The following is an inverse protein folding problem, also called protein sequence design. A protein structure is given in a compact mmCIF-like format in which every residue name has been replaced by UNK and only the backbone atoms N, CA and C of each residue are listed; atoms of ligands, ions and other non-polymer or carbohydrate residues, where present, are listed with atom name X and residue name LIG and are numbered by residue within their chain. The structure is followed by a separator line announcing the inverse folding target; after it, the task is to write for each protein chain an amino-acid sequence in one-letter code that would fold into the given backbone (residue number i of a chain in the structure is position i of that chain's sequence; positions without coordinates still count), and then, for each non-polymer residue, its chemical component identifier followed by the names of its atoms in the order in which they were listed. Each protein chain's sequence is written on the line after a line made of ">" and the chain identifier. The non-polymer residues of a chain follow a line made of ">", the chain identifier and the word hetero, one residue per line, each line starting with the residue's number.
data_IF_296754699440
#
_entry.id   IF_296754699440
#
_cell.length_a   1.000
_cell.length_b   1.000
_cell.length_c   1.000
_cell.angle_alpha   90.00
_cell.angle_beta   90.00
_cell.angle_gamma   90.00
#
_symmetry.space_group_name_H-M   'P 1'
#
loop_
_entity.id
_entity.type
_entity.pdbx_description
1 polymer ?
#
# COMPACT_ATOMS: atom_id res chain seq x y z
N UNK A 1 -27.67 -23.03 13.44
CA UNK A 1 -26.63 -22.32 12.87
C UNK A 1 -26.56 -21.21 12.07
N UNK A 2 -26.26 -20.43 11.96
CA UNK A 2 -26.19 -19.14 11.36
C UNK A 2 -25.54 -19.58 10.08
N UNK A 3 -26.27 -19.02 8.93
CA UNK A 3 -25.68 -19.08 7.96
C UNK A 3 -23.88 -18.55 7.84
N UNK A 4 -22.70 -19.08 7.06
CA UNK A 4 -21.38 -18.19 8.05
C UNK A 4 -21.02 -16.89 6.99
N UNK A 5 -21.25 -16.47 8.01
CA UNK A 5 -21.05 -14.62 7.97
C UNK A 5 -20.10 -14.55 6.86
N UNK A 6 -18.99 -15.64 6.63
CA UNK A 6 -18.03 -16.13 5.60
C UNK A 6 -18.19 -15.69 3.82
N UNK A 7 -19.53 -15.45 3.49
CA UNK A 7 -19.38 -16.14 2.09
C UNK A 7 -20.40 -14.93 1.66
N UNK A 8 -20.18 -14.40 0.30
CA UNK A 8 -20.79 -13.05 -0.59
C UNK A 8 -22.21 -14.16 -0.45
N UNK A 9 -23.44 -12.91 -0.37
CA UNK A 9 -24.95 -13.51 -0.81
C UNK A 9 -24.61 -13.44 -2.34
N UNK A 10 -25.27 -14.26 -3.10
CA UNK A 10 -25.81 -15.17 -4.24
C UNK A 10 -25.72 -14.15 -5.25
N UNK A 11 -26.38 -12.66 -4.80
CA UNK A 11 -26.63 -11.71 -5.86
C UNK A 11 -25.20 -11.09 -6.21
N UNK A 12 -24.66 -10.53 -5.40
CA UNK A 12 -23.02 -10.36 -5.21
C UNK A 12 -22.45 -10.88 -6.02
N UNK A 13 -21.91 -12.47 -5.53
CA UNK A 13 -21.15 -13.48 -6.66
C UNK A 13 -22.01 -12.89 -8.11
N UNK A 14 -23.20 -13.01 -8.15
CA UNK A 14 -23.49 -13.03 -9.39
C UNK A 14 -23.24 -11.39 -10.08
N UNK A 15 -23.42 -10.34 -9.48
CA UNK A 15 -23.09 -9.05 -9.94
C UNK A 15 -21.41 -8.78 -10.13
N UNK A 16 -20.45 -9.90 -9.36
CA UNK A 16 -18.95 -9.89 -9.43
C UNK A 16 -18.70 -10.68 -11.08
N UNK A 17 -19.68 -11.53 -10.81
CA UNK A 17 -19.39 -12.19 -12.25
C UNK A 17 -19.96 -11.91 -13.32
N UNK A 18 -20.85 -10.97 -13.53
CA UNK A 18 -21.28 -10.23 -14.63
C UNK A 18 -20.20 -9.14 -15.08
N UNK A 19 -20.04 -8.54 -13.86
CA UNK A 19 -18.81 -7.72 -14.37
C UNK A 19 -17.89 -7.77 -14.71
N UNK A 20 -17.36 -9.10 -14.46
CA UNK A 20 -16.04 -10.26 -14.99
C UNK A 20 -16.20 -9.89 -16.35
N UNK A 21 -17.02 -11.07 -16.57
CA UNK A 21 -17.52 -11.56 -18.02
C UNK A 21 -17.96 -10.27 -19.02
N UNK A 22 -18.29 -9.21 -18.62
CA UNK A 22 -18.71 -8.01 -19.08
C UNK A 22 -17.22 -7.47 -19.70
N UNK A 23 -16.46 -7.87 -18.52
CA UNK A 23 -14.76 -6.67 -18.94
C UNK A 23 -14.10 -7.40 -20.03
N UNK A 24 -13.89 -8.94 -19.91
CA UNK A 24 -13.65 -10.05 -20.86
C UNK A 24 -14.07 -10.12 -22.20
N UNK A 25 -15.38 -9.46 -22.63
CA UNK A 25 -16.09 -9.23 -24.14
C UNK A 25 -15.73 -7.76 -24.44
N UNK A 26 -15.35 -6.76 -23.65
CA UNK A 26 -15.23 -5.51 -23.80
C UNK A 26 -14.05 -5.30 -24.33
N UNK A 27 -13.03 -5.77 -23.41
CA UNK A 27 -11.71 -5.96 -23.53
C UNK A 27 -10.83 -6.46 -24.32
N UNK A 28 -11.90 -7.75 -25.20
CA UNK A 28 -11.58 -8.65 -25.55
C UNK A 28 -10.57 -9.63 -25.05
N UNK A 29 -10.28 -9.93 -24.25
CA UNK A 29 -9.16 -10.92 -23.71
C UNK A 29 -9.30 -12.32 -23.90
N UNK A 30 -8.74 -13.19 -24.41
CA UNK A 30 -9.14 -14.30 -24.15
C UNK A 30 -9.45 -14.78 -22.96
N UNK A 31 -9.12 -15.13 -21.88
CA UNK A 31 -8.80 -15.25 -20.74
C UNK A 31 -8.98 -14.29 -19.46
N UNK A 32 -9.63 -14.51 -18.33
CA UNK A 32 -9.77 -13.49 -17.36
C UNK A 32 -9.54 -14.34 -15.96
N UNK A 33 -8.94 -13.99 -14.89
CA UNK A 33 -9.48 -15.04 -13.26
C UNK A 33 -9.13 -13.74 -12.68
N UNK A 34 -10.19 -13.93 -11.50
CA UNK A 34 -10.50 -12.61 -10.60
C UNK A 34 -10.26 -13.40 -9.39
N UNK A 35 -10.32 -12.85 -7.92
CA UNK A 35 -10.59 -12.92 -6.67
C UNK A 35 -10.65 -11.81 -6.05
N UNK A 36 -12.26 -12.11 -5.07
CA UNK A 36 -12.18 -11.07 -3.93
C UNK A 36 -11.95 -11.79 -2.49
N UNK A 37 -11.45 -10.85 -2.25
CA UNK A 37 -10.46 -11.21 -0.42
C UNK A 37 -11.12 -9.69 0.48
N UNK A 38 -11.96 -10.85 1.76
CA UNK A 38 -12.58 -9.85 2.62
C UNK A 38 -11.76 -10.43 4.04
N UNK A 39 -11.45 -9.62 4.88
CA UNK A 39 -11.23 -9.69 6.19
C UNK A 39 -9.88 -10.49 6.27
N UNK A 40 -8.91 -10.58 5.04
CA UNK A 40 -7.92 -11.66 4.98
C UNK A 40 -8.52 -12.68 4.13
N UNK A 41 -9.30 -12.94 3.48
CA UNK A 41 -9.73 -13.79 3.21
C UNK A 41 -10.04 -14.66 2.21
N UNK A 42 -9.79 -15.26 0.84
CA UNK A 42 -10.62 -15.33 -0.65
C UNK A 42 -12.07 -15.80 -0.02
N UNK A 43 -13.10 -14.72 -0.17
CA UNK A 43 -14.47 -15.05 -0.34
C UNK A 43 -15.09 -15.60 -1.66
N UNK A 44 -14.15 -15.15 -2.60
CA UNK A 44 -14.86 -15.37 -4.15
C UNK A 44 -13.70 -15.51 -5.49
N UNK A 45 -13.83 -16.38 -5.57
CA UNK A 45 -12.80 -17.13 -7.09
C UNK A 45 -13.77 -17.40 -8.25
N UNK A 46 -13.36 -16.50 -9.40
CA UNK A 46 -13.60 -17.07 -10.82
C UNK A 46 -13.08 -17.18 -12.19
N UNK A 47 -13.34 -17.63 -12.83
CA UNK A 47 -12.91 -17.34 -14.05
C UNK A 47 -13.52 -17.39 -15.57
N UNK A 48 -13.31 -16.53 -16.76
CA UNK A 48 -13.90 -15.90 -17.40
C UNK A 48 -13.43 -16.65 -19.26
N UNK A 49 -13.86 -16.88 -20.31
CA UNK A 49 -13.60 -17.14 -21.57
C UNK A 49 -12.61 -18.45 -21.64
N UNK A 50 -11.44 -18.51 -22.01
CA UNK A 50 -10.74 -20.19 -22.45
C UNK A 50 -9.34 -20.08 -22.11
N UNK A 51 -8.23 -20.92 -21.56
CA UNK A 51 -7.58 -21.16 -21.66
C UNK A 51 -7.15 -22.69 -21.82
N UNK A 52 -6.28 -23.04 -23.17
CA UNK A 52 -5.98 -24.39 -23.54
C UNK A 52 -7.31 -24.98 -24.15
N UNK A 53 -8.61 -24.26 -24.27
CA UNK A 53 -9.57 -25.55 -24.20
C UNK A 53 -10.83 -25.26 -22.98
N UNK A 54 -10.08 -25.10 -21.95
CA UNK A 54 -10.85 -25.17 -20.93
C UNK A 54 -11.26 -23.44 -20.10
N UNK A 55 -12.03 -23.55 -19.50
CA UNK A 55 -12.16 -22.33 -18.66
C UNK A 55 -11.24 -22.07 -17.38
N UNK A 56 -10.53 -20.73 -17.28
CA UNK A 56 -9.52 -20.70 -16.33
C UNK A 56 -10.12 -21.19 -15.15
N UNK A 57 -9.59 -21.48 -14.05
CA UNK A 57 -9.84 -21.72 -12.63
C UNK A 57 -9.00 -20.79 -12.10
N UNK A 58 -9.30 -20.76 -10.84
CA UNK A 58 -8.33 -20.06 -9.41
C UNK A 58 -7.03 -19.94 -9.61
N UNK A 59 -6.45 -22.10 -10.27
CA UNK A 59 -5.00 -22.17 -10.17
C UNK A 59 -4.05 -21.88 -11.40
N UNK A 60 -5.19 -21.22 -12.28
CA UNK A 60 -4.29 -21.03 -13.77
C UNK A 60 -3.64 -20.14 -13.57
N UNK A 61 -2.27 -19.97 -13.84
CA UNK A 61 -1.34 -18.77 -13.46
C UNK A 61 -1.00 -18.19 -14.71
N UNK A 62 -1.04 -16.80 -14.32
CA UNK A 62 -0.89 -15.37 -15.60
C UNK A 62 0.16 -14.71 -15.03
N UNK A 63 1.11 -14.15 -15.99
CA UNK A 63 2.17 -13.48 -15.90
C UNK A 63 1.75 -11.91 -15.07
N UNK A 64 2.31 -11.92 -14.21
CA UNK A 64 1.69 -10.55 -13.22
C UNK A 64 2.49 -8.91 -13.25
N UNK A 65 3.18 -8.90 -14.25
CA UNK A 65 4.27 -8.03 -14.43
C UNK A 65 4.41 -7.28 -12.96
N UNK A 66 4.39 -5.67 -13.02
CA UNK A 66 4.79 -4.98 -12.20
C UNK A 66 4.37 -5.15 -10.99
N UNK A 67 3.31 -6.01 -10.19
CA UNK A 67 2.80 -6.52 -8.93
C UNK A 67 4.28 -7.05 -9.17
N UNK A 68 5.52 -7.51 -9.35
CA UNK A 68 5.97 -8.08 -8.89
C UNK A 68 7.16 -7.34 -8.23
N UNK A 69 7.31 -5.84 -8.25
CA UNK A 69 7.70 -4.33 -7.84
C UNK A 69 7.18 -4.76 -5.66
N UNK A 70 5.89 -4.91 -5.99
CA UNK A 70 5.55 -4.92 -4.50
C UNK A 70 6.42 -6.07 -3.58
N UNK A 71 6.07 -7.43 -4.33
CA UNK A 71 7.20 -8.71 -3.75
C UNK A 71 8.56 -7.90 -3.08
N UNK A 72 9.37 -7.63 -4.23
CA UNK A 72 10.37 -6.96 -3.77
C UNK A 72 10.56 -5.83 -3.22
N UNK A 73 9.61 -4.72 -2.82
CA UNK A 73 9.54 -3.81 -1.62
C UNK A 73 9.24 -4.67 -0.54
N UNK A 74 8.22 -5.42 -0.46
CA UNK A 74 8.35 -6.44 0.96
C UNK A 74 9.49 -6.86 1.61
N UNK A 75 10.04 -7.65 0.62
CA UNK A 75 11.87 -7.97 1.05
C UNK A 75 12.68 -6.66 1.43
N UNK A 76 12.31 -5.91 1.05
CA UNK A 76 13.61 -4.31 0.90
C UNK A 76 13.26 -4.32 2.36
N UNK A 77 12.03 -4.25 2.90
CA UNK A 77 11.38 -3.73 3.80
C UNK A 77 11.46 -4.09 4.97
N UNK A 78 11.49 -5.87 5.02
CA UNK A 78 11.81 -6.62 5.49
C UNK A 78 13.49 -6.53 6.07
N UNK A 79 14.53 -6.34 5.17
CA UNK A 79 15.85 -6.22 5.57
C UNK A 79 16.22 -4.85 6.68
N UNK A 80 15.02 -3.95 6.18
CA UNK A 80 15.57 -3.20 7.05
C UNK A 80 14.84 -3.48 8.43
N UNK A 81 13.87 -3.63 8.91
CA UNK A 81 12.93 -4.39 9.93
C UNK A 81 14.39 -5.18 10.63
N UNK A 82 15.13 -5.74 9.99
CA UNK A 82 16.07 -6.61 10.25
C UNK A 82 17.43 -5.73 10.77
N UNK A 83 17.27 -4.43 10.77
CA UNK A 83 18.17 -3.61 10.83
C UNK A 83 19.75 -3.79 9.88
N UNK A 84 19.40 -4.21 8.97
CA UNK A 84 20.12 -4.52 7.34
C UNK A 84 20.82 -3.50 7.00
N UNK A 85 19.35 -2.73 6.45
CA UNK A 85 19.61 -1.56 6.26
C UNK A 85 18.73 -0.09 6.50
N UNK A 86 18.59 0.80 6.22
CA UNK A 86 18.14 2.20 5.77
C UNK A 86 17.91 2.91 5.03
N UNK A 87 16.43 2.99 4.71
CA UNK A 87 15.72 3.58 3.96
C UNK A 87 16.06 5.00 3.42
N UNK A 88 17.21 5.55 3.82
CA UNK A 88 18.34 6.66 3.92
C UNK A 88 19.34 6.49 3.55
N UNK A 89 19.79 4.82 3.22
CA UNK A 89 21.07 4.65 2.96
C UNK A 89 21.35 4.71 1.21
N UNK A 90 22.73 5.42 0.90
CA UNK A 90 22.62 5.50 -0.51
C UNK A 90 22.49 3.97 -1.00
N UNK A 91 22.65 3.45 -2.08
CA UNK A 91 22.40 2.17 -2.60
C UNK A 91 23.81 1.88 -2.71
N UNK A 92 25.26 2.67 -3.07
CA UNK A 92 26.82 2.26 -2.81
C UNK A 92 27.01 1.78 -1.73
N UNK A 93 26.27 1.91 -0.54
CA UNK A 93 26.59 1.61 0.63
C UNK A 93 27.16 0.20 0.76
N UNK A 94 25.95 -0.22 -0.14
CA UNK A 94 25.50 -1.60 -0.43
C UNK A 94 25.97 -2.34 -1.74
N UNK A 95 25.86 -1.65 -2.91
CA UNK A 95 25.99 -2.26 -4.19
C UNK A 95 27.19 -1.12 -4.54
N UNK A 96 28.16 -1.32 -3.81
CA UNK A 96 29.49 -0.15 -4.19
C UNK A 96 30.05 -0.27 -5.92
N UNK A 97 29.91 1.25 -6.70
CA UNK A 97 30.02 1.02 -7.66
C UNK A 97 29.59 1.27 -9.02
N UNK A 98 28.14 1.31 -8.26
CA UNK A 98 26.87 1.21 -9.43
C UNK A 98 26.83 2.80 -9.62
N UNK A 99 26.56 2.90 -10.99
CA UNK A 99 26.31 4.42 -11.33
C UNK A 99 24.88 5.24 -11.02
N UNK A 100 23.87 4.53 -10.07
CA UNK A 100 22.81 4.99 -9.69
C UNK A 100 23.26 4.96 -8.17
N UNK A 101 24.28 4.80 -7.93
CA UNK A 101 24.97 4.43 -6.23
C UNK A 101 24.30 5.78 -5.13
N UNK A 102 24.27 7.09 -5.69
CA UNK A 102 24.28 8.04 -5.22
C UNK A 102 22.93 8.11 -4.44
N UNK A 103 21.44 7.40 -5.36
CA UNK A 103 19.76 6.77 -4.71
C UNK A 103 20.24 6.33 -3.52
N UNK A 104 19.01 6.92 -2.96
CA UNK A 104 18.46 6.50 -1.55
C UNK A 104 17.69 5.27 -1.64
N UNK A 105 17.67 4.27 -1.00
CA UNK A 105 16.70 2.93 -1.12
C UNK A 105 15.03 3.13 -0.98
N UNK A 106 14.89 4.41 -0.18
CA UNK A 106 13.44 4.64 -0.09
C UNK A 106 13.15 5.37 -1.11
N UNK A 107 14.18 6.35 -1.49
CA UNK A 107 13.45 7.04 -3.02
C UNK A 107 13.72 5.74 -4.10
N UNK A 108 14.43 4.97 -4.15
CA UNK A 108 14.34 3.68 -5.39
C UNK A 108 12.87 3.03 -5.08
N UNK A 109 12.63 2.65 -3.83
CA UNK A 109 10.94 2.02 -3.65
C UNK A 109 9.71 3.19 -4.04
N UNK A 110 10.18 4.43 -3.81
CA UNK A 110 8.72 5.32 -4.26
C UNK A 110 8.86 6.00 -5.55
N UNK A 111 9.99 5.54 -6.21
CA UNK A 111 9.83 6.00 -8.00
C UNK A 111 10.42 7.82 -7.64
N UNK A 112 11.51 8.29 -7.04
CA UNK A 112 11.26 9.47 -6.64
C UNK A 112 13.23 9.69 -6.70
N UNK A 113 14.05 8.07 -6.81
CA UNK A 113 15.09 8.54 -7.53
C UNK A 113 15.82 9.47 -8.87
N UNK A 114 14.83 9.69 -9.67
CA UNK A 114 14.71 10.63 -10.88
C UNK A 114 15.69 9.25 -11.81
N UNK A 115 15.67 8.01 -11.89
CA UNK A 115 16.32 7.92 -12.81
C UNK A 115 15.49 7.21 -13.96
N UNK A 116 16.15 7.04 -15.35
CA UNK A 116 15.13 6.17 -16.43
C UNK A 116 14.29 5.46 -15.78
N UNK A 117 12.90 5.82 -16.57
CA UNK A 117 11.89 4.43 -16.86
C UNK A 117 12.18 3.43 -17.42
N UNK A 118 13.17 3.61 -18.21
CA UNK A 118 13.16 2.04 -18.93
C UNK A 118 14.52 1.86 -19.13
N UNK A 119 15.16 0.78 -19.76
CA UNK A 119 16.41 0.21 -19.93
C UNK A 119 16.72 1.16 -21.43
N UNK A 120 18.75 1.19 -21.50
CA UNK A 120 18.46 1.78 -22.63
C UNK A 120 18.68 0.25 -23.69
N UNK A 121 18.29 0.73 -25.12
CA UNK A 121 18.47 -0.33 -26.54
C UNK A 121 17.41 -1.03 -25.95
N UNK A 122 17.23 -2.64 -26.80
CA UNK A 122 15.96 -3.25 -27.18
C UNK A 122 15.13 -3.40 -25.86
N UNK A 123 13.49 -3.49 -26.52
CA UNK A 123 12.84 -3.54 -25.54
C UNK A 123 12.76 -4.62 -24.53
N UNK A 124 13.24 -4.70 -23.72
CA UNK A 124 13.21 -5.71 -22.23
C UNK A 124 12.62 -6.95 -21.94
N UNK A 125 11.11 -6.29 -22.38
CA UNK A 125 10.38 -7.60 -21.90
C UNK A 125 10.10 -8.08 -23.06
N UNK A 126 10.62 -8.21 -24.40
CA UNK A 126 10.28 -8.95 -25.52
C UNK A 126 11.80 -9.91 -25.84
N UNK A 127 13.52 -8.88 -25.18
CA UNK A 127 14.61 -9.68 -24.42
C UNK A 127 15.02 -10.18 -23.81
N UNK A 128 15.76 -11.89 -24.22
CA UNK A 128 15.61 -12.56 -23.26
C UNK A 128 16.83 -12.06 -22.46
N UNK A 129 16.96 -12.21 -20.62
CA UNK A 129 17.57 -11.75 -20.33
C UNK A 129 18.88 -11.99 -20.17
N UNK A 130 19.32 -12.99 -20.65
CA UNK A 130 20.77 -13.86 -20.63
C UNK A 130 21.69 -13.09 -21.71
N UNK A 131 20.99 -12.35 -22.39
CA UNK A 131 21.92 -11.57 -23.20
C UNK A 131 22.42 -9.91 -23.15
N UNK A 132 22.01 -9.54 -21.52
CA UNK A 132 22.50 -8.62 -20.60
C UNK A 132 22.44 -9.22 -19.05
N UNK A 133 23.47 -10.14 -19.00
CA UNK A 133 23.84 -10.46 -17.78
C UNK A 133 24.09 -9.67 -16.62
N UNK A 134 24.86 -8.66 -17.02
CA UNK A 134 25.25 -7.39 -15.74
C UNK A 134 24.19 -6.64 -15.76
N UNK A 135 24.15 -6.41 -14.19
CA UNK A 135 23.34 -4.84 -13.45
C UNK A 135 23.78 -3.53 -14.30
N UNK A 136 24.96 -3.20 -14.66
CA UNK A 136 25.42 -2.49 -15.75
C UNK A 136 24.55 -2.50 -17.32
N UNK A 137 24.26 -2.97 -17.70
CA UNK A 137 23.68 -3.74 -19.26
C UNK A 137 22.16 -2.78 -19.14
N UNK A 138 21.58 -2.77 -18.08
CA UNK A 138 20.59 -2.99 -17.80
C UNK A 138 20.04 -0.97 -17.20
N UNK A 139 20.67 -0.57 -16.89
CA UNK A 139 21.05 0.91 -16.44
C UNK A 139 21.92 1.95 -17.50
N UNK A 140 23.35 1.52 -18.14
CA UNK A 140 23.16 2.61 -19.17
C UNK A 140 24.27 3.64 -18.19
N UNK A 141 25.48 3.98 -18.90
CA UNK A 141 25.94 5.20 -18.67
C UNK A 141 25.58 6.29 -17.79
N UNK A 142 24.77 6.89 -18.32
CA UNK A 142 23.92 7.91 -17.52
C UNK A 142 22.30 7.47 -17.29
N UNK A 143 22.20 6.55 -16.08
CA UNK A 143 20.73 7.02 -15.45
C UNK A 143 19.62 7.56 -15.31
N UNK A 144 20.70 8.44 -14.81
CA UNK A 144 20.14 9.81 -13.95
C UNK A 144 19.29 10.58 -14.92
N UNK A 145 17.64 10.82 -14.88
CA UNK A 145 17.42 11.62 -16.03
C UNK A 145 16.06 12.84 -15.12
N UNK A 146 16.24 12.54 -14.27
CA UNK A 146 15.66 14.25 -13.03
C UNK A 146 16.89 14.11 -12.48
N UNK A 147 16.32 15.42 -11.47
CA UNK A 147 17.49 15.23 -9.74
C UNK A 147 16.29 14.38 -8.91
N UNK A 148 16.90 13.56 -7.69
CA UNK A 148 16.48 13.02 -6.96
C UNK A 148 15.05 13.74 -6.05
N UNK A 149 14.23 12.85 -5.40
CA UNK A 149 13.61 14.23 -4.94
C UNK A 149 12.57 14.95 -5.49
N UNK A 150 12.65 15.10 -6.59
CA UNK A 150 11.63 16.40 -7.50
C UNK A 150 10.83 15.74 -7.41
N UNK A 151 10.00 14.62 -8.37
CA UNK A 151 9.00 13.87 -9.12
C UNK A 151 9.09 12.53 -9.04
N UNK A 152 7.84 12.40 -8.92
CA UNK A 152 7.55 10.73 -8.98
C UNK A 152 8.10 10.51 -10.66
N UNK A 153 8.93 9.43 -10.95
CA UNK A 153 9.38 9.01 -12.26
C UNK A 153 9.32 7.65 -12.17
N UNK A 154 8.34 7.00 -12.38
CA UNK A 154 8.38 5.12 -12.74
C UNK A 154 9.67 4.54 -13.19
N UNK A 155 10.31 3.80 -12.14
CA UNK A 155 11.81 3.35 -12.79
C UNK A 155 11.55 2.07 -12.79
N UNK A 156 11.57 0.98 -13.72
CA UNK A 156 11.95 -0.36 -13.99
C UNK A 156 13.14 -0.88 -13.57
N UNK A 157 14.03 -0.27 -13.91
CA UNK A 157 15.58 -0.03 -14.09
C UNK A 157 15.93 -0.46 -12.33
N UNK A 158 14.95 1.09 -11.10
CA UNK A 158 14.80 1.25 -10.07
C UNK A 158 14.89 -0.15 -9.28
N UNK A 159 14.23 -0.74 -9.99
CA UNK A 159 13.86 -2.65 -9.41
C UNK A 159 14.51 -3.46 -9.53
N UNK A 160 15.17 -3.30 -10.51
CA UNK A 160 16.41 -4.45 -10.63
C UNK A 160 17.69 -4.31 -9.74
N UNK A 161 17.65 -2.82 -8.92
CA UNK A 161 18.67 -2.73 -8.37
C UNK A 161 18.17 -3.01 -6.80
N UNK A 162 16.75 -2.72 -6.96
CA UNK A 162 16.70 -3.29 -5.33
C UNK A 162 16.30 -4.82 -5.27
N UNK A 163 16.04 -5.60 -6.43
CA UNK A 163 16.42 -7.17 -6.33
C UNK A 163 17.83 -7.81 -6.13
N UNK A 164 18.81 -6.81 -6.97
CA UNK A 164 20.42 -6.60 -6.74
C UNK A 164 20.92 -6.55 -5.31
N UNK A 165 19.97 -5.98 -4.78
CA UNK A 165 20.16 -5.20 -3.19
C UNK A 165 19.66 -6.67 -2.36
N UNK A 166 18.56 -7.18 -2.49
CA UNK A 166 18.32 -8.31 -1.85
C UNK A 166 19.26 -9.28 -2.28
N UNK A 167 19.51 -9.82 -3.41
CA UNK A 167 20.89 -10.73 -3.46
C UNK A 167 22.21 -10.39 -2.69
N UNK A 168 22.46 -9.50 -2.69
CA UNK A 168 23.62 -8.98 -1.79
C UNK A 168 23.66 -9.19 -0.69
N UNK A 169 22.70 -8.62 0.04
CA UNK A 169 22.98 -8.38 1.69
C UNK A 169 22.25 -10.16 1.82
N UNK A 170 21.34 -11.14 0.71
CA UNK A 170 21.31 -12.11 1.60
C UNK A 170 22.06 -13.56 0.97
N UNK A 171 22.69 -13.20 -0.04
CA UNK A 171 24.24 -13.91 -0.82
C UNK A 171 23.46 -15.16 -1.11
N UNK A 172 22.09 -14.80 -1.85
CA UNK A 172 21.64 -15.94 -2.89
C UNK A 172 20.64 -15.09 -3.44
N UNK A 173 19.86 -15.54 -4.80
CA UNK A 173 19.28 -14.89 -5.58
C UNK A 173 17.54 -14.79 -5.13
N UNK A 174 17.84 -13.47 -5.79
CA UNK A 174 16.16 -12.76 -4.89
C UNK A 174 14.89 -13.27 -5.07
N UNK A 175 14.66 -14.38 -6.22
CA UNK A 175 13.63 -15.32 -6.39
C UNK A 175 13.75 -16.47 -5.40
N UNK A 176 14.73 -17.24 -4.97
CA UNK A 176 14.77 -17.87 -3.76
C UNK A 176 14.58 -17.23 -2.47
N UNK A 177 15.06 -15.80 -2.15
CA UNK A 177 15.17 -15.25 -1.52
C UNK A 177 13.45 -15.18 -0.85
N UNK A 178 12.57 -14.42 -2.23
CA UNK A 178 11.05 -14.55 -1.96
C UNK A 178 10.34 -15.75 -1.42
N UNK A 179 10.88 -16.84 -2.22
CA UNK A 179 10.04 -17.95 -2.23
C UNK A 179 10.22 -18.29 -0.55
N UNK A 180 11.13 -18.02 0.22
CA UNK A 180 11.20 -18.65 1.23
C UNK A 180 11.12 -17.49 2.20
N UNK A 181 10.90 -16.17 1.99
CA UNK A 181 10.52 -15.64 2.90
C UNK A 181 9.36 -15.02 2.81
N UNK A 182 8.32 -14.65 1.48
CA UNK A 182 7.68 -14.56 1.39
C UNK A 182 6.41 -15.68 0.99
N UNK A 183 6.48 -16.31 0.20
CA UNK A 183 5.90 -17.25 -0.60
C UNK A 183 5.08 -18.49 0.13
N UNK A 184 6.17 -19.11 0.87
CA UNK A 184 6.03 -20.28 1.75
C UNK A 184 4.93 -19.62 3.30
N UNK A 185 5.68 -18.84 3.42
CA UNK A 185 4.91 -18.22 4.61
C UNK A 185 3.43 -18.04 4.22
N UNK A 186 3.14 -17.80 3.47
CA UNK A 186 1.81 -17.12 2.89
C UNK A 186 1.50 -17.84 1.88
N UNK A 187 1.77 -19.35 2.03
CA UNK A 187 0.94 -20.21 0.98
C UNK A 187 0.82 -20.24 -0.25
N UNK A 188 1.78 -19.41 -0.86
CA UNK A 188 1.57 -18.78 -2.56
C UNK A 188 2.23 -20.16 -3.14
N UNK A 189 2.46 -21.33 -3.20
CA UNK A 189 2.58 -21.83 -3.95
C UNK A 189 2.90 -22.17 -5.72
N UNK A 190 1.72 -21.24 -6.00
CA UNK A 190 2.02 -21.49 -7.79
C UNK A 190 2.32 -19.67 -8.17
N UNK A 191 3.09 -19.38 -7.39
CA UNK A 191 3.52 -18.22 -7.38
C UNK A 191 5.33 -18.18 -8.14
N UNK A 192 5.45 -18.02 -9.12
CA UNK A 192 6.99 -18.71 -9.99
C UNK A 192 7.41 -17.30 -10.66
N UNK A 193 9.02 -17.47 -10.76
CA UNK A 193 9.75 -16.64 -11.69
C UNK A 193 9.02 -17.24 -13.10
N UNK A 194 9.12 -18.60 -13.20
CA UNK A 194 8.99 -19.31 -14.63
C UNK A 194 7.56 -19.90 -14.70
N UNK A 195 6.92 -19.82 -15.81
CA UNK A 195 5.15 -20.29 -15.80
C UNK A 195 5.43 -22.27 -15.81
N UNK A 196 4.53 -22.54 -14.73
CA UNK A 196 3.86 -23.97 -14.65
C UNK A 196 2.90 -24.24 -14.96
N UNK A 197 2.20 -25.11 -15.80
CA UNK A 197 1.05 -25.61 -15.76
C UNK A 197 0.32 -25.82 -14.50
N UNK A 198 -1.03 -25.51 -14.94
CA UNK A 198 -1.59 -25.27 -15.84
C UNK A 198 -1.36 -23.76 -15.65
N UNK A 199 -0.92 -23.00 -17.23
CA UNK A 199 -0.75 -21.63 -17.56
C UNK A 199 -1.59 -21.15 -19.14
N UNK A 200 -1.85 -19.87 -18.02
CA UNK A 200 -2.33 -19.09 -19.46
C UNK A 200 -1.43 -18.52 -20.86
N UNK A 201 -1.28 -18.54 -22.06
CA UNK A 201 -0.61 -18.23 -23.24
C UNK A 201 -1.12 -16.69 -23.22
N UNK A 202 0.22 -15.84 -23.57
CA UNK A 202 -0.11 -14.56 -23.68
C UNK A 202 -0.38 -14.22 -25.31
N UNK A 203 -1.64 -13.04 -25.19
CA UNK A 203 -2.06 -12.72 -26.46
C UNK A 203 -2.26 -11.01 -26.65
N UNK A 204 -1.67 -10.50 -27.84
CA UNK A 204 -2.06 -9.43 -28.38
C UNK A 204 -3.49 -9.86 -29.12
N UNK A 205 -3.90 -8.74 -29.20
CA UNK A 205 -5.34 -8.99 -30.12
C UNK A 205 -4.71 -8.07 -31.38
N UNK A 206 -5.02 -8.18 -32.34
CA UNK A 206 -5.38 -7.04 -33.99
C UNK A 206 -6.12 -6.20 -33.81
N UNK A 207 -5.41 -4.94 -34.05
CA UNK A 207 -6.26 -3.45 -33.60
C UNK A 207 -7.73 -3.60 -34.56
N UNK A 208 -7.20 -4.00 -35.63
CA UNK A 208 -8.61 -4.45 -36.65
C UNK A 208 -9.30 -5.59 -37.01
N UNK A 209 -9.09 -6.49 -36.03
CA UNK A 209 -9.87 -7.89 -35.71
C UNK A 209 -9.87 -8.57 -35.26
N UNK A 210 -11.08 -9.75 -34.77
CA UNK A 210 -10.78 -10.62 -34.07
C UNK A 210 -10.07 -11.76 -33.51
N UNK A 211 -8.88 -11.24 -33.95
CA UNK A 211 -7.83 -12.25 -34.19
C UNK A 211 -6.36 -11.69 -33.02
N UNK A 212 -5.94 -13.41 -32.60
CA UNK A 212 -5.03 -13.31 -31.60
C UNK A 212 -3.70 -13.52 -32.28
N UNK A 213 -2.59 -12.36 -31.58
CA UNK A 213 -1.43 -12.48 -32.02
C UNK A 213 -0.79 -13.22 -30.71
N UNK A 214 0.38 -14.15 -31.24
CA UNK A 214 1.15 -14.88 -29.87
C UNK A 214 1.76 -13.52 -29.13
N UNK A 215 2.27 -13.56 -28.05
CA UNK A 215 3.33 -12.94 -27.69
C UNK A 215 4.49 -13.60 -26.51
N UNK A 216 5.41 -12.68 -26.81
CA UNK A 216 6.29 -14.21 -25.94
C UNK A 216 6.35 -13.67 -24.29
N UNK A 217 7.08 -15.10 -23.98
CA UNK A 217 7.49 -14.80 -22.68
C UNK A 217 8.91 -15.00 -22.10
N UNK A 218 9.48 -14.08 -22.05
CA UNK A 218 10.60 -14.44 -21.91
C UNK A 218 11.38 -14.38 -20.67
N UNK A 219 12.89 -14.79 -19.87
CA UNK A 219 12.87 -14.95 -18.91
C UNK A 219 13.86 -13.32 -18.99
N UNK A 220 13.22 -12.33 -18.26
CA UNK A 220 14.03 -10.75 -17.93
C UNK A 220 15.90 -11.03 -17.15
N UNK A 221 15.64 -11.81 -16.08
CA UNK A 221 17.26 -11.77 -16.38
C UNK A 221 17.57 -11.25 -14.36
N UNK A 222 18.23 -9.75 -15.96
CA UNK A 222 18.55 -8.93 -14.32
C UNK A 222 17.41 -7.89 -14.12
N UNK A 223 16.28 -7.99 -14.83
CA UNK A 223 15.18 -6.88 -15.01
C UNK A 223 13.81 -8.09 -14.19
N UNK A 224 14.06 -8.90 -13.88
CA UNK A 224 13.11 -10.04 -13.23
C UNK A 224 12.57 -9.27 -12.54
N UNK A 225 13.22 -8.53 -11.10
CA UNK A 225 12.62 -7.88 -10.19
C UNK A 225 11.67 -6.98 -10.45
N UNK A 226 11.58 -5.66 -11.97
CA UNK A 226 10.43 -5.43 -11.88
C UNK A 226 9.67 -5.84 -12.30
N UNK A 227 9.23 -7.67 -13.07
CA UNK A 227 8.07 -7.99 -13.66
C UNK A 227 8.16 -9.38 -13.94
N UNK A 228 8.78 -10.15 -13.68
CA UNK A 228 9.11 -11.47 -14.13
C UNK A 228 7.79 -12.54 -13.39
N UNK A 229 7.57 -12.14 -12.39
CA UNK A 229 6.30 -12.95 -11.50
C UNK A 229 5.13 -13.82 -12.39
N UNK A 230 5.06 -14.96 -12.10
CA UNK A 230 3.46 -15.94 -12.52
C UNK A 230 3.16 -15.86 -11.17
N UNK A 231 1.53 -16.09 -11.35
CA UNK A 231 0.83 -16.23 -10.28
C UNK A 231 -0.38 -16.41 -10.76
N UNK A 232 -1.23 -16.93 -9.41
CA UNK A 232 -2.50 -17.39 -9.64
C UNK A 232 -3.72 -16.44 -9.14
N UNK A 233 -5.08 -16.39 -8.93
CA UNK A 233 -6.02 -15.76 -8.58
C UNK A 233 -5.92 -16.01 -7.10
N UNK A 234 -5.83 -17.35 -6.97
CA UNK A 234 -5.68 -17.91 -5.35
C UNK A 234 -4.46 -17.40 -4.67
N UNK A 235 -3.31 -17.86 -5.43
CA UNK A 235 -2.36 -17.11 -4.76
C UNK A 235 -2.15 -15.44 -4.22
N UNK A 236 -2.70 -14.89 -5.03
CA UNK A 236 -2.71 -13.14 -5.02
C UNK A 236 -3.54 -13.01 -4.15
N UNK A 237 -4.47 -13.16 -4.03
CA UNK A 237 -5.72 -13.56 -2.78
C UNK A 237 -5.43 -13.94 -1.77
N UNK A 238 -4.48 -14.64 -1.32
CA UNK A 238 -3.45 -14.82 -0.14
C UNK A 238 -2.67 -13.29 0.04
N UNK A 239 -2.28 -13.13 -1.32
CA UNK A 239 -1.18 -11.55 -0.84
C UNK A 239 -2.22 -10.89 -0.68
N UNK A 240 -3.37 -10.59 -1.53
CA UNK A 240 -3.96 -9.30 -0.82
C UNK A 240 -4.81 -9.35 0.57
N UNK A 241 -4.78 -10.40 0.94
CA UNK A 241 -5.25 -10.93 2.67
C UNK A 241 -3.71 -10.65 2.97
N UNK A 242 -2.88 -10.94 2.82
CA UNK A 242 -1.66 -10.21 3.66
C UNK A 242 -1.43 -8.63 3.29
N UNK A 243 -1.86 -8.52 2.08
CA UNK A 243 -1.73 -6.71 1.97
C UNK A 243 -2.93 -6.32 3.08
N UNK A 244 -3.93 -6.51 3.54
CA UNK A 244 -4.83 -6.17 4.55
C UNK A 244 -4.52 -6.22 5.75
N UNK A 245 -4.58 -7.33 6.16
CA UNK A 245 -4.58 -8.15 7.64
C UNK A 245 -3.18 -7.89 8.05
N UNK A 246 -2.19 -8.04 7.43
CA UNK A 246 -0.65 -8.56 7.88
C UNK A 246 -0.48 -9.67 8.06
N UNK A 247 1.11 -10.22 8.06
CA UNK A 247 1.55 -11.33 8.59
C UNK A 247 2.68 -11.12 9.22
N UNK A 248 3.41 -11.26 10.17
CA UNK A 248 4.50 -10.61 10.93
C UNK A 248 5.47 -11.54 10.66
N UNK A 249 5.54 -13.03 10.42
CA UNK A 249 6.55 -13.98 9.28
C UNK A 249 7.06 -13.46 8.21
N UNK A 250 5.92 -11.85 7.67
CA UNK A 250 6.40 -11.97 6.26
C UNK A 250 6.97 -10.38 7.02
N UNK A 251 6.44 -9.42 7.21
CA UNK A 251 6.48 -7.91 7.26
C UNK A 251 5.95 -7.69 8.66
N UNK A 252 6.59 -6.99 9.51
CA UNK A 252 5.57 -5.88 10.45
C UNK A 252 4.69 -5.05 9.84
N UNK A 253 4.02 -4.83 11.00
CA UNK A 253 2.81 -4.01 10.68
C UNK A 253 2.90 -2.82 10.56
N UNK A 254 4.14 -1.90 10.84
CA UNK A 254 4.21 -0.39 10.58
C UNK A 254 4.82 -0.65 9.32
N UNK A 255 5.66 -1.25 8.46
CA UNK A 255 6.20 -1.61 7.70
C UNK A 255 4.99 -1.62 6.63
N UNK A 256 3.83 -2.41 6.61
CA UNK A 256 3.08 -2.98 5.94
C UNK A 256 2.27 -1.47 5.79
N UNK A 257 1.87 -0.81 6.76
CA UNK A 257 0.80 0.61 6.75
C UNK A 257 1.85 2.04 6.15
N UNK A 258 2.74 1.45 6.37
CA UNK A 258 4.23 2.53 5.88
C UNK A 258 4.21 2.46 3.99
N UNK A 259 4.36 0.65 3.46
CA UNK A 259 3.86 0.60 2.02
C UNK A 259 2.35 1.32 1.61
N UNK A 260 1.92 1.33 2.34
CA UNK A 260 0.41 2.13 1.88
C UNK A 260 0.00 3.28 1.93
N UNK A 261 1.18 3.90 2.75
CA UNK A 261 1.23 5.65 2.85
C UNK A 261 2.00 6.94 1.68
N UNK A 262 1.60 8.10 1.34
CA UNK A 262 1.91 8.54 0.32
C UNK A 262 3.70 8.86 0.54
N UNK A 263 4.20 8.17 -0.17
CA UNK A 263 5.88 8.25 -0.16
C UNK A 263 6.44 8.98 -1.23
N UNK A 264 5.80 9.38 -2.78
CA UNK A 264 5.91 9.99 -3.75
C UNK A 264 4.97 11.15 -4.02
N UNK A 265 4.93 12.46 -3.94
CA UNK A 265 4.37 13.69 -4.56
C UNK A 265 3.34 12.71 -5.31
N UNK A 266 2.17 13.18 -5.51
CA UNK A 266 0.96 13.19 -6.70
C UNK A 266 1.80 13.73 -8.06
N UNK A 267 1.60 12.78 -9.07
CA UNK A 267 1.45 13.73 -10.34
C UNK A 267 0.72 14.89 -10.62
N UNK A 268 1.57 15.90 -11.03
CA UNK A 268 0.65 17.76 -10.82
C UNK A 268 -0.72 17.97 -11.02
N UNK A 269 -1.36 16.89 -12.17
CA UNK A 269 -2.57 16.79 -12.56
C UNK A 269 -3.30 15.92 -12.02
N UNK A 270 -3.31 14.87 -10.79
CA UNK A 270 -4.21 13.86 -10.81
C UNK A 270 -3.51 13.50 -8.97
N UNK A 271 -4.29 14.34 -8.44
CA UNK A 271 -5.04 14.29 -6.67
C UNK A 271 -5.40 12.90 -6.53
N UNK A 272 -5.69 12.08 -7.14
CA UNK A 272 -6.65 10.83 -7.03
C UNK A 272 -5.59 9.75 -6.85
N UNK A 273 -4.46 10.50 -7.27
CA UNK A 273 -3.39 8.96 -7.02
C UNK A 273 -2.42 9.43 -6.96
N UNK A 274 -1.40 8.35 -5.92
CA UNK A 274 -0.26 8.52 -5.60
C UNK A 274 0.95 6.94 -5.41
N UNK A 275 1.95 7.54 -4.90
CA UNK A 275 2.43 6.03 -4.33
C UNK A 275 3.51 5.45 -3.30
N UNK A 276 3.46 5.06 -2.59
CA UNK A 276 3.88 4.46 -1.80
C UNK A 276 5.04 3.84 -1.59
N UNK A 277 5.77 2.69 -0.69
CA UNK A 277 6.62 1.95 -0.80
C UNK A 277 6.57 0.82 -1.62
N UNK A 278 6.90 0.78 -3.22
CA UNK A 278 6.30 -0.34 -4.06
C UNK A 278 4.84 -0.52 -4.07
N UNK A 279 3.71 0.48 -3.93
CA UNK A 279 2.81 0.10 -3.94
C UNK A 279 1.67 1.60 -4.78
N UNK A 280 1.56 1.15 -5.63
CA UNK A 280 0.66 2.55 -6.31
C UNK A 280 -0.42 2.67 -5.69
N UNK A 281 -0.97 3.57 -5.00
CA UNK A 281 -2.37 4.29 -3.95
C UNK A 281 -3.08 5.05 -5.01
N UNK A 282 -3.93 4.82 -5.14
CA UNK A 282 -5.59 5.34 -5.93
C UNK A 282 -6.59 5.74 -5.35
N UNK A 283 -7.47 7.23 -5.34
CA UNK A 283 -8.65 7.35 -4.67
C UNK A 283 -9.54 6.97 -5.76
N UNK A 284 -10.59 6.25 -5.53
CA UNK A 284 -11.95 6.21 -6.49
C UNK A 284 -13.07 6.20 -5.51
N UNK A 285 -14.25 6.63 -6.07
CA UNK A 285 -15.65 7.19 -5.43
C UNK A 285 -15.12 6.53 -3.84
N UNK A 286 -14.63 8.13 -3.04
CA UNK A 286 -14.63 8.10 -1.75
C UNK A 286 -13.10 6.99 -1.55
N UNK A 287 -13.15 6.06 -1.97
CA UNK A 287 -12.15 4.89 -1.07
C UNK A 287 -10.87 5.15 -1.49
N UNK A 288 -9.99 4.98 -0.78
CA UNK A 288 -8.28 4.82 -1.11
C UNK A 288 -8.10 2.91 -1.18
N UNK A 289 -7.51 2.85 -2.50
CA UNK A 289 -6.93 1.70 -3.20
C UNK A 289 -5.53 2.03 -2.93
N UNK A 290 -5.10 0.50 -2.38
CA UNK A 290 -3.58 0.25 -2.29
C UNK A 290 -3.39 -1.14 -3.04
N UNK A 291 -1.93 -0.98 -3.88
CA UNK A 291 -1.80 -2.23 -4.85
C UNK A 291 -1.10 -1.83 -5.77
N UNK A 292 -1.25 -2.70 -6.99
CA UNK A 292 -0.07 -2.29 -7.99
C UNK A 292 -0.78 -3.26 -9.60
N UNK A 293 -1.06 -2.16 -10.16
CA UNK A 293 -1.32 -2.61 -11.31
C UNK A 293 0.35 -3.52 -12.37
N UNK A 294 -0.01 -4.57 -12.92
CA UNK A 294 0.91 -4.95 -14.23
C UNK A 294 0.76 -5.80 -15.12
N UNK A 295 1.89 -5.40 -16.22
CA UNK A 295 1.23 -5.78 -17.51
C UNK A 295 2.98 -5.98 -17.97
N UNK A 296 2.71 -7.17 -18.66
CA UNK A 296 3.75 -7.84 -19.29
C UNK A 296 3.09 -7.91 -21.07
N UNK A 297 4.33 -8.62 -22.03
CA UNK A 297 3.63 -8.73 -23.66
C UNK A 297 2.55 -9.91 -23.05
N UNK A 298 1.54 -9.54 -23.54
CA UNK A 298 0.56 -10.88 -23.52
C UNK A 298 -0.44 -10.78 -22.14
N UNK A 299 -0.15 -10.00 -20.93
CA UNK A 299 -0.80 -10.10 -20.32
C UNK A 299 -1.24 -8.34 -19.30
N UNK A 300 -1.99 -8.66 -18.63
CA UNK A 300 -2.33 -7.43 -17.63
C UNK A 300 -2.96 -8.20 -16.51
N UNK A 301 -2.56 -7.39 -15.24
CA UNK A 301 -2.65 -8.26 -14.15
C UNK A 301 -2.93 -6.74 -12.80
N UNK A 302 -4.23 -7.04 -11.45
CA UNK A 302 -4.62 -5.91 -10.86
C UNK A 302 -4.67 -7.01 -9.69
N UNK A 303 -3.65 -5.88 -8.24
CA UNK A 303 -4.16 -6.08 -6.81
C UNK A 303 -4.75 -4.98 -6.41
N UNK A 304 -5.61 -4.42 -5.96
CA UNK A 304 -5.61 -3.32 -4.86
C UNK A 304 -6.88 -4.06 -3.74
N UNK A 305 -6.72 -3.50 -2.17
CA UNK A 305 -7.26 -3.30 -1.54
C UNK A 305 -7.55 -2.61 -0.88
N UNK A 306 -8.35 -2.49 -0.14
CA UNK A 306 -9.07 -0.97 0.56
C UNK A 306 -8.94 -1.44 1.97
N UNK A 307 -8.18 -0.70 2.90
CA UNK A 307 -7.92 -1.23 4.35
C UNK A 307 -9.29 -0.70 5.01
N UNK A 308 -10.08 0.18 4.78
CA UNK A 308 -11.14 0.92 5.49
C UNK A 308 -12.41 -0.35 4.74
N UNK A 309 -12.81 -0.57 3.99
CA UNK A 309 -13.29 -1.78 4.08
C UNK A 309 -13.09 -2.92 4.13
N UNK A 310 -11.77 -3.12 4.59
CA UNK A 310 -11.55 -4.55 4.41
C UNK A 310 -11.84 -5.93 3.47
N UNK A 311 -11.59 -4.82 2.42
CA UNK A 311 -12.03 -5.42 0.62
C UNK A 311 -10.54 -5.48 -0.14
N UNK A 312 -10.35 -6.89 -0.73
CA UNK A 312 -9.43 -6.64 -1.94
C UNK A 312 -10.03 -7.19 -3.25
N UNK A 313 -9.21 -7.18 -3.92
CA UNK A 313 -9.55 -7.58 -5.10
C UNK A 313 -8.57 -7.86 -6.12
N UNK A 314 -8.06 -9.28 -6.83
CA UNK A 314 -7.34 -9.45 -7.94
C UNK A 314 -7.97 -9.53 -9.25
N UNK A 315 -7.37 -9.22 -10.26
CA UNK A 315 -7.88 -9.64 -11.63
C UNK A 315 -6.57 -9.96 -12.27
N UNK A 316 -6.87 -10.66 -13.15
CA UNK A 316 -5.51 -11.41 -14.23
C UNK A 316 -6.23 -11.65 -15.44
N UNK A 317 -5.21 -11.18 -16.74
CA UNK A 317 -5.78 -11.11 -18.25
C UNK A 317 -4.86 -11.43 -18.88
N UNK A 318 -5.04 -12.67 -19.88
CA UNK A 318 -3.69 -12.93 -20.83
C UNK A 318 -4.05 -12.00 -22.41
N UNK A 319 -4.26 -10.76 -21.86
CA UNK A 319 -3.84 -9.92 -23.35
C UNK A 319 -3.01 -8.88 -23.08
N UNK A 320 -2.50 -8.28 -24.29
CA UNK A 320 -1.34 -7.21 -23.84
C UNK A 320 -2.00 -5.76 -23.77
N UNK A 321 -3.14 -5.38 -24.22
CA UNK A 321 -3.63 -4.08 -24.28
C UNK A 321 -5.16 -4.14 -24.53
N UNK A 322 -6.22 -3.27 -23.60
CA UNK A 322 -7.34 -2.86 -24.11
C UNK A 322 -8.36 -3.82 -23.08
N UNK A 323 -7.73 -4.03 -22.26
CA UNK A 323 -8.85 -4.59 -20.95
C UNK A 323 -8.39 -3.92 -19.56
N UNK A 324 -9.32 -3.09 -18.85
CA UNK A 324 -9.18 -2.08 -18.02
C UNK A 324 -8.56 -2.75 -16.49
N UNK A 325 -7.71 -3.18 -16.56
CA UNK A 325 -7.66 -4.24 -15.24
C UNK A 325 -7.93 -3.50 -14.11
N UNK A 326 -7.38 -2.69 -13.96
CA UNK A 326 -7.42 -1.97 -13.02
C UNK A 326 -8.70 -1.28 -12.38
N UNK A 327 -9.64 -0.84 -13.37
CA UNK A 327 -10.81 -0.57 -13.16
C UNK A 327 -11.44 -1.59 -12.58
N UNK A 328 -11.70 -2.57 -13.41
CA UNK A 328 -12.47 -3.81 -12.87
C UNK A 328 -11.82 -4.44 -11.50
N UNK A 329 -10.53 -4.55 -11.13
CA UNK A 329 -10.89 -4.63 -9.84
C UNK A 329 -11.21 -3.62 -8.74
N UNK A 330 -11.10 -2.46 -8.56
CA UNK A 330 -11.67 -1.57 -8.05
C UNK A 330 -13.27 -1.60 -8.23
N UNK A 331 -14.14 -2.12 -9.54
CA UNK A 331 -15.32 -2.15 -9.45
C UNK A 331 -15.54 -3.45 -8.75
N UNK A 332 -15.16 -4.32 -8.32
CA UNK A 332 -14.60 -5.78 -7.61
C UNK A 332 -15.06 -5.28 -6.19
N UNK A 333 -14.18 -4.44 -5.54
CA UNK A 333 -14.11 -4.58 -4.29
C UNK A 333 -15.37 -2.91 -4.46
N UNK A 334 -15.80 -2.38 -5.07
CA UNK A 334 -16.84 -1.39 -5.11
C UNK A 334 -18.08 -2.45 -4.97
N UNK A 335 -18.07 -3.44 -5.76
CA UNK A 335 -19.66 -3.66 -5.38
C UNK A 335 -19.52 -4.57 -4.14
N UNK A 336 -18.77 -5.27 -3.56
CA UNK A 336 -18.96 -5.91 -1.94
C UNK A 336 -18.86 -4.98 -0.97
N UNK A 337 -18.24 -3.64 -1.15
CA UNK A 337 -18.17 -2.56 -0.13
C UNK A 337 -19.48 -2.13 -0.41
N UNK A 338 -20.42 -1.75 -1.51
CA UNK A 338 -21.69 -1.70 -1.43
C UNK A 338 -23.05 -2.17 -0.78
N UNK A 339 -22.92 -3.33 -1.58
CA UNK A 339 -23.73 -4.92 -1.65
C UNK A 339 -23.68 -5.38 -0.55
N UNK A 340 -22.57 -5.37 0.65
CA UNK A 340 -22.10 -6.04 1.66
C UNK A 340 -21.49 -5.19 2.49
N UNK A 341 -22.30 -4.38 3.09
CA UNK A 341 -20.95 -3.02 3.99
C UNK A 341 -20.84 -3.97 5.14
N UNK A 342 -19.48 -3.49 5.78
CA UNK A 342 -19.54 -4.08 7.33
C UNK A 342 -20.68 -3.29 7.98
N UNK A 343 -21.15 -3.95 8.83
CA UNK A 343 -21.85 -4.06 10.12
C UNK A 343 -21.07 -3.48 11.05
N UNK A 344 -20.33 -2.40 11.16
CA UNK A 344 -19.94 -1.59 12.58
C UNK A 344 -20.01 -2.19 14.30
N UNK A 345 -19.30 -2.86 14.52
CA UNK A 345 -19.25 -3.45 16.05
C UNK A 345 -20.21 -1.95 16.77
N UNK A 346 -21.05 -2.86 17.81
CA UNK A 346 -22.07 -1.78 18.58
C UNK A 346 -21.18 -1.12 19.77
N UNK A 347 -21.90 0.13 19.63
CA UNK A 347 -21.15 0.50 20.50
C UNK A 347 -21.33 -0.04 22.10
N UNK A 348 -20.11 0.19 22.65
CA UNK A 348 -19.98 0.09 24.32
C UNK A 348 -19.45 1.16 24.96
N UNK A 349 -20.01 1.22 26.51
CA UNK A 349 -19.20 1.84 27.42
C UNK A 349 -18.16 1.69 27.97
N UNK A 350 -17.63 2.54 28.25
CA UNK A 350 -16.15 2.66 29.30
C UNK A 350 -16.35 1.20 29.93
N UNK A 351 -15.71 0.18 30.01
CA UNK A 351 -16.06 -0.30 31.64
C UNK A 351 -15.48 0.03 32.97
N UNK A 352 -14.56 0.82 33.18
CA UNK A 352 -14.61 1.84 34.30
C UNK A 352 -13.72 2.91 33.81
N UNK A 353 -14.12 4.49 34.31
CA UNK A 353 -13.89 5.57 34.09
C UNK A 353 -13.20 6.07 35.14
N UNK A 354 -12.11 6.21 34.88
CA UNK A 354 -11.09 7.29 35.89
C UNK A 354 -11.68 8.67 36.38
N UNK A 355 -12.05 8.88 37.43
CA UNK A 355 -12.56 10.12 37.78
C UNK A 355 -11.99 10.84 37.43
N UNK A 356 -10.57 11.63 37.59
CA UNK A 356 -9.74 12.40 37.15
C UNK A 356 -9.94 12.83 35.77
N UNK A 357 -9.99 11.98 35.07
CA UNK A 357 -10.21 11.63 33.44
C UNK A 357 -11.92 12.14 32.63
N UNK A 358 -12.82 11.63 33.84
CA UNK A 358 -13.92 12.18 33.48
C UNK A 358 -14.38 13.79 33.37
N UNK A 359 -13.29 14.25 34.61
CA UNK A 359 -13.60 15.63 35.26
C UNK A 359 -12.88 16.72 34.44
N UNK A 360 -12.53 15.71 33.43
CA UNK A 360 -11.08 16.84 32.44
C UNK A 360 -11.93 16.84 30.89
N UNK A 361 -12.95 15.81 30.72
CA UNK A 361 -14.34 15.66 30.02
C UNK A 361 -15.17 17.12 29.77
N UNK A 362 -15.35 17.18 28.42
CA UNK A 362 -16.40 18.70 28.08
C UNK A 362 -15.72 19.51 27.40
N UNK A 363 -15.91 20.83 27.57
CA UNK A 363 -15.45 21.78 26.31
C UNK A 363 -14.31 22.34 27.04
N UNK A 364 -13.47 22.47 26.31
CA UNK A 364 -12.02 23.55 26.49
C UNK A 364 -11.94 24.67 25.12
N UNK A 365 -11.47 25.64 25.02
CA UNK A 365 -10.97 26.89 24.81
C UNK A 365 -9.88 26.83 24.52
N UNK A 366 -9.26 26.59 22.91
CA UNK A 366 -7.59 27.35 22.47
C UNK A 366 -8.20 28.46 22.04
N UNK A 367 -7.56 30.01 22.67
CA UNK A 367 -8.43 31.00 23.20
C UNK A 367 -9.99 31.18 23.12
N UNK A 368 -10.59 32.11 22.00
CA UNK A 368 -12.19 32.08 21.88
C UNK A 368 -12.84 30.76 21.01
N UNK A 369 -11.66 29.98 20.59
CA UNK A 369 -12.14 28.67 19.61
C UNK A 369 -12.58 27.06 20.53
N UNK A 370 -13.74 26.89 20.48
CA UNK A 370 -14.28 25.95 21.59
C UNK A 370 -13.77 24.25 20.73
N UNK A 371 -13.50 23.80 21.77
CA UNK A 371 -13.35 22.05 21.61
C UNK A 371 -13.77 21.19 22.67
N UNK A 372 -13.65 20.07 22.64
CA UNK A 372 -14.28 19.11 23.23
C UNK A 372 -13.42 18.01 23.82
N UNK A 373 -12.88 18.07 24.73
CA UNK A 373 -12.34 16.52 25.13
C UNK A 373 -13.52 15.70 25.19
N UNK A 374 -12.67 14.19 24.68
CA UNK A 374 -13.88 12.93 25.20
C UNK A 374 -13.05 11.49 25.50
N UNK A 375 -12.78 11.26 26.26
CA UNK A 375 -12.98 9.74 26.77
C UNK A 375 -13.57 8.87 26.01
N UNK A 376 -12.99 8.01 25.29
CA UNK A 376 -13.99 6.62 24.09
C UNK A 376 -13.92 5.42 24.72
N UNK A 377 -14.83 4.96 23.99
CA UNK A 377 -14.86 3.37 24.68
C UNK A 377 -13.65 2.51 24.67
N UNK A 378 -12.54 2.60 24.01
CA UNK A 378 -11.51 2.09 23.60
C UNK A 378 -10.33 2.88 24.17
N UNK A 379 -10.46 3.12 25.30
CA UNK A 379 -9.36 3.83 26.20
C UNK A 379 -8.42 4.89 25.74
N UNK A 380 -8.79 5.52 24.65
CA UNK A 380 -8.47 6.79 23.91
C UNK A 380 -8.92 7.81 24.85
N UNK A 381 -8.28 9.47 24.05
CA UNK A 381 -9.07 10.45 24.29
C UNK A 381 -9.35 11.31 23.28
N UNK A 382 -10.10 11.96 22.60
CA UNK A 382 -10.39 12.72 21.68
C UNK A 382 -10.55 14.38 22.41
N UNK A 383 -9.06 15.12 21.51
CA UNK A 383 -9.74 16.42 21.60
C UNK A 383 -10.07 16.82 20.23
N UNK A 384 -11.20 17.44 20.15
CA UNK A 384 -11.85 18.02 18.82
C UNK A 384 -12.23 19.52 18.64
N UNK A 385 -12.11 20.15 17.93
CA UNK A 385 -12.81 21.71 17.72
C UNK A 385 -14.26 21.31 17.45
N UNK A 386 -15.07 21.73 18.46
CA UNK A 386 -17.01 21.90 17.79
C UNK A 386 -17.77 22.23 16.87
N UNK A 387 -16.65 23.07 15.98
CA UNK A 387 -17.29 23.72 14.39
C UNK A 387 -17.15 22.63 13.83
N UNK A 388 -16.56 21.12 14.05
CA UNK A 388 -15.84 20.53 13.00
C UNK A 388 -14.29 20.93 12.73
N UNK A 389 -13.57 19.55 12.15
CA UNK A 389 -12.53 19.70 11.27
C UNK A 389 -11.26 18.61 12.05
N UNK A 390 -10.19 19.17 12.02
CA UNK A 390 -9.27 18.58 12.26
C UNK A 390 -9.17 18.17 13.91
N UNK A 391 -9.42 16.85 14.26
CA UNK A 391 -9.88 16.47 16.10
C UNK A 391 -8.06 15.49 15.86
N UNK A 392 -7.63 15.54 17.04
CA UNK A 392 -6.86 14.79 17.64
C UNK A 392 -6.57 13.17 18.60
N UNK A 393 -6.92 12.56 18.25
CA UNK A 393 -6.98 11.09 19.28
C UNK A 393 -5.80 11.35 19.93
N UNK A 394 -5.55 10.51 21.04
CA UNK A 394 -4.90 10.60 21.59
C UNK A 394 -5.09 9.23 23.05
N UNK A 395 -3.65 8.60 22.23
CA UNK A 395 -2.72 7.81 23.92
C UNK A 395 -2.29 7.62 25.17
N UNK A 396 -2.68 7.12 25.80
CA UNK A 396 -2.47 7.03 27.35
C UNK A 396 -0.60 6.99 26.98
N UNK A 397 0.47 7.63 27.94
CA UNK A 397 1.57 7.28 28.06
C UNK A 397 1.58 7.16 29.32
N UNK A 398 0.83 7.12 30.39
CA UNK A 398 1.08 7.20 31.58
C UNK A 398 1.53 8.42 32.08
N UNK A 399 1.49 8.27 33.91
CA UNK A 399 1.94 9.41 34.43
C UNK A 399 0.95 10.66 34.40
N UNK A 400 -0.45 10.21 33.52
CA UNK A 400 -1.44 11.33 33.55
C UNK A 400 -1.06 12.18 32.15
N UNK A 401 -0.37 11.74 30.63
CA UNK A 401 -0.02 12.37 29.82
C UNK A 401 -0.67 11.74 28.60
N UNK A 402 -0.92 12.21 27.45
CA UNK A 402 -1.62 11.78 26.37
C UNK A 402 -0.43 11.81 25.42
N UNK A 403 -0.02 11.25 23.98
CA UNK A 403 0.41 11.38 22.91
C UNK A 403 -0.45 11.73 21.74
N UNK A 404 -0.34 12.60 20.96
CA UNK A 404 -1.20 12.77 19.75
C UNK A 404 -1.14 11.52 18.65
N UNK A 405 -2.00 10.51 18.11
CA UNK A 405 -1.76 9.69 17.33
C UNK A 405 -1.89 10.31 15.71
N UNK A 406 -2.44 11.40 15.35
CA UNK A 406 -3.32 11.74 14.27
C UNK A 406 -2.91 13.06 13.93
N UNK A 407 -3.03 13.89 12.70
CA UNK A 407 -3.23 15.37 12.48
C UNK A 407 -1.72 16.04 12.58
N UNK A 408 -2.08 17.34 13.05
CA UNK A 408 -1.65 18.47 13.48
C UNK A 408 -0.28 17.99 14.96
N UNK A 409 -1.32 17.25 15.81
CA UNK A 409 -0.69 16.89 16.82
C UNK A 409 0.26 15.56 17.12
N UNK A 410 0.02 14.38 15.74
CA UNK A 410 0.71 13.11 15.43
C UNK A 410 1.78 13.75 16.58
N UNK A 411 2.26 12.84 17.29
CA UNK A 411 3.70 12.60 18.21
C UNK A 411 3.51 13.69 19.26
N UNK A 412 3.13 14.59 19.68
CA UNK A 412 2.83 15.73 20.64
C UNK A 412 1.92 15.41 21.97
N UNK A 413 2.90 16.03 22.78
CA UNK A 413 2.18 15.29 24.20
C UNK A 413 1.08 16.18 25.03
N UNK A 414 -0.19 16.07 25.32
CA UNK A 414 -1.18 16.14 26.03
C UNK A 414 -0.56 16.43 27.45
N UNK A 415 -0.64 17.30 28.23
CA UNK A 415 -0.85 17.71 29.58
C UNK A 415 -1.68 18.35 30.16
N UNK A 416 -1.55 17.99 31.71
CA UNK A 416 -2.91 18.59 32.67
C UNK A 416 -1.96 19.34 33.34
N UNK A 417 -2.13 20.87 33.16
CA UNK A 417 -1.52 21.50 34.11
C UNK A 417 -2.38 22.23 35.14
N UNK A 418 -1.58 21.84 36.33
CA UNK A 418 -2.34 22.27 37.82
C UNK A 418 -2.26 23.41 38.59
N UNK A 419 -2.76 24.48 38.94
CA UNK A 419 -2.50 25.65 39.69
C UNK A 419 -2.25 24.85 41.41
N UNK A 420 -1.14 25.94 42.06
CA UNK A 420 -0.77 26.08 43.28
C UNK A 420 -1.78 25.23 44.50
N UNK A 421 -3.18 25.34 44.29
CA UNK A 421 -4.19 24.38 44.86
C UNK A 421 -4.55 23.15 44.44
N UNK A 422 -3.89 22.53 43.52
CA UNK A 422 -3.98 21.48 42.82
C UNK A 422 -4.96 21.58 41.49
N UNK A 423 -5.46 22.20 41.40
CA UNK A 423 -6.54 21.93 40.23
C UNK A 423 -5.94 22.23 39.10
N UNK A 424 -7.13 22.00 38.21
CA UNK A 424 -6.80 21.81 36.79
C UNK A 424 -6.74 23.19 36.37
N UNK A 425 -5.48 24.42 36.00
CA UNK A 425 -5.22 25.16 35.20
C UNK A 425 -5.63 25.64 34.08
N UNK A 426 -5.21 24.41 33.27
CA UNK A 426 -5.07 24.27 31.78
C UNK A 426 -4.67 23.15 31.12
N UNK A 427 -4.95 22.56 29.98
CA UNK A 427 -4.49 21.53 29.34
C UNK A 427 -3.28 21.95 28.12
N UNK A 428 -2.07 21.62 27.83
CA UNK A 428 -1.21 22.00 27.31
C UNK A 428 -0.73 20.50 26.44
N UNK A 429 -0.98 21.06 24.98
CA UNK A 429 -0.74 20.19 23.87
C UNK A 429 0.06 20.72 23.01
N UNK A 430 1.69 20.55 23.00
CA UNK A 430 2.69 21.23 22.20
C UNK A 430 2.79 22.08 22.75
N UNK A 431 2.46 23.50 22.14
CA UNK A 431 2.48 24.60 22.32
C UNK A 431 1.41 25.89 22.65
N UNK A 432 0.22 24.47 22.64
CA UNK A 432 -1.06 25.30 22.75
C UNK A 432 -1.80 25.10 24.05
N UNK A 433 -2.08 26.11 24.13
CA UNK A 433 -2.57 26.44 25.41
C UNK A 433 -4.32 26.28 25.45
N UNK A 434 -5.20 25.10 26.45
CA UNK A 434 -6.28 25.09 26.37
C UNK A 434 -6.82 25.53 28.20
N UNK A 435 -7.90 25.90 27.78
CA UNK A 435 -8.85 26.61 29.02
C UNK A 435 -10.06 26.05 29.00
N UNK A 436 -10.71 26.27 30.37
CA UNK A 436 -12.28 25.99 30.64
C UNK A 436 -12.90 27.41 30.15
N UNK A 437 -12.60 28.38 30.25
CA UNK A 437 -13.33 29.34 29.45
C UNK A 437 -12.34 30.05 28.16
N UNK A 438 -13.09 30.50 27.36
CA UNK A 438 -12.01 31.51 26.61
C UNK A 438 -12.01 32.82 26.90
N UNK A 439 -10.82 33.04 26.84
CA UNK A 439 -9.69 33.82 26.90
C UNK A 439 -9.79 35.16 26.47
N UNK A 440 -9.25 36.39 26.91
CA UNK A 440 -8.95 37.53 25.96
C UNK A 440 -8.10 36.93 25.14
N UNK A 441 -7.92 37.57 24.41
CA UNK A 441 -6.34 37.63 23.38
C UNK A 441 -5.80 38.83 23.77
N UNK A 442 -5.90 39.77 24.66
CA UNK A 442 -5.20 40.69 25.33
C UNK A 442 -5.35 40.33 26.69
N UNK A 443 -5.29 39.15 26.85
CA UNK A 443 -5.30 39.02 28.84
C UNK A 443 -3.80 37.97 28.68
N UNK A 444 -3.02 37.75 29.89
CA UNK A 444 -1.92 37.13 29.78
C UNK A 444 -2.21 35.77 29.49
N UNK A 445 -1.58 34.99 28.82
CA UNK A 445 -1.61 33.36 28.59
C UNK A 445 -2.07 32.81 29.70
N UNK A 446 -2.50 31.59 30.08
CA UNK A 446 -2.31 31.02 31.05
C UNK A 446 -0.92 30.21 31.02
N UNK A 447 -0.52 29.87 32.02
CA UNK A 447 1.20 29.11 31.89
C UNK A 447 2.42 30.29 31.81
N UNK A 448 2.03 31.66 31.30
CA UNK A 448 2.72 32.64 31.27
C UNK A 448 3.38 32.82 29.73
N UNK A 449 4.37 33.85 29.99
CA UNK A 449 5.47 34.07 28.68
C UNK A 449 6.61 33.87 29.37
N UNK A 450 7.75 33.33 28.77
CA UNK A 450 8.78 32.89 29.12
C UNK A 450 9.54 33.74 29.09
N UNK A 451 10.26 34.93 30.46
CA UNK A 451 10.73 36.04 30.04
C UNK A 451 12.15 36.20 29.31
N UNK A 452 12.13 34.91 29.05
CA UNK A 452 13.90 34.79 28.02
C UNK A 452 13.76 34.74 27.02
N UNK A 453 12.43 34.50 26.38
CA UNK A 453 11.95 34.60 24.98
C UNK A 453 12.65 32.71 24.48
N UNK A 454 12.48 32.78 22.78
CA UNK A 454 12.99 31.75 22.48
C UNK A 454 14.71 31.07 22.61
N UNK A 455 14.93 30.02 23.34
CA UNK A 455 15.95 29.72 23.17
C UNK A 455 16.44 28.48 22.79
N UNK A 456 17.12 29.05 21.94
CA UNK A 456 17.89 27.54 20.72
C UNK A 456 18.38 26.58 22.09
N UNK A 457 17.74 25.35 22.04
CA UNK A 457 18.52 24.30 22.90
C UNK A 457 19.55 23.31 22.61
#
# INVERSE_FOLDING_TARGET
>A
MSPNETDLLPDTRRALRHRLATAQVHGRAPSVAAAVVRDGRPVWVDGWGSVAGGMPDGDTQYRIGSITKTFVAVLVLRLRDEGRLALTDPLDKHLPGTVAGQATIGALLAHTAGLAAETPGPWWERTPGALRPELADVLGSDPQVHPAGQRHHYSNPGYALLGALVERIRGEAWGDVLRREVLEPLGMNRTTLLPVAPHAAGWAVHPWADVLLPEPAVDAGRMAPAGQLWSTATDLAGFAGFLLDGDERVLLPDSLAEMRSPASPPEASLWDSGYGLGMQLLRRDGRLLAGHTGSMPGFVATVWVSDDEGVGAVVLANVTAGFPVGAVAADLVQTVAEREPRIPAPWRPLPTVDPELLALAGPWYRGPAPYVLRPLADGFVELAPLSGGRGTRLRPTGDGEWEGLNGYSAGERLRVERDAAGAVSHLDLGTFVFTRKPYDPAAPVPGGVDPDGWRAG
#
